data_IF_324939995729
#
_entry.id   IF_324939995729
#
_cell.length_a   1.000
_cell.length_b   1.000
_cell.length_c   1.000
_cell.angle_alpha   90.00
_cell.angle_beta   90.00
_cell.angle_gamma   90.00
#
_symmetry.space_group_name_H-M   'P 1'
#
loop_
_entity.id
_entity.type
_entity.pdbx_description
1 polymer ?
#
# COMPACT_ATOMS: atom_id res chain seq x y z
N UNK A 1 20.48 39.96 24.31
CA UNK A 1 21.89 40.20 23.62
C UNK A 1 22.97 39.84 24.00
N UNK A 2 23.51 39.01 23.52
CA UNK A 2 24.88 37.91 23.91
C UNK A 2 25.97 39.35 23.48
N UNK A 3 26.86 39.45 23.58
CA UNK A 3 28.23 39.97 23.54
C UNK A 3 28.46 40.20 22.29
N UNK A 4 27.90 39.58 21.25
CA UNK A 4 28.54 39.13 19.70
C UNK A 4 27.61 40.59 18.53
N UNK A 5 26.32 40.95 18.81
CA UNK A 5 25.62 41.20 18.40
C UNK A 5 25.91 43.15 18.98
N UNK A 6 26.58 42.79 20.08
CA UNK A 6 27.36 44.10 21.03
C UNK A 6 28.35 44.89 19.87
N UNK A 7 28.70 43.74 19.21
CA UNK A 7 30.26 43.83 18.82
C UNK A 7 30.20 44.59 17.27
N UNK A 8 28.99 44.40 16.48
CA UNK A 8 28.59 44.69 15.18
C UNK A 8 27.81 45.73 15.48
N UNK A 9 26.99 46.31 16.57
CA UNK A 9 26.06 47.47 17.26
C UNK A 9 27.65 48.38 17.45
N UNK A 10 28.51 48.00 17.95
CA UNK A 10 29.24 48.40 18.78
C UNK A 10 30.02 49.40 16.74
N UNK A 11 30.50 48.97 16.28
CA UNK A 11 30.88 49.53 14.57
C UNK A 11 29.78 50.69 14.39
N UNK A 12 28.50 49.83 14.09
CA UNK A 12 27.21 50.78 13.45
C UNK A 12 26.69 51.65 14.79
N UNK A 13 27.27 51.82 15.89
CA UNK A 13 27.10 52.63 16.44
C UNK A 13 27.80 53.30 17.20
N UNK A 14 28.87 53.49 16.92
CA UNK A 14 30.42 54.06 17.14
C UNK A 14 31.61 54.03 16.34
N UNK A 15 32.41 54.82 16.91
CA UNK A 15 33.91 54.42 16.66
C UNK A 15 34.78 52.91 16.48
N UNK A 16 35.89 52.51 16.26
CA UNK A 16 36.39 51.81 16.42
C UNK A 16 37.10 51.31 17.56
N UNK A 17 37.36 50.88 18.84
CA UNK A 17 37.72 50.91 19.87
C UNK A 17 38.89 50.78 19.98
N UNK A 18 39.96 51.90 20.77
CA UNK A 18 41.23 52.42 20.76
C UNK A 18 42.25 50.80 21.00
N UNK A 19 41.26 50.05 22.10
CA UNK A 19 41.73 48.91 22.29
C UNK A 19 42.49 47.60 21.04
N UNK A 20 41.48 47.69 19.95
CA UNK A 20 41.81 47.08 18.50
C UNK A 20 42.64 47.83 17.76
N UNK A 21 43.58 48.83 18.38
CA UNK A 21 44.73 49.16 17.77
C UNK A 21 46.18 48.11 17.71
N UNK A 22 46.72 47.62 16.66
CA UNK A 22 47.18 46.77 16.65
C UNK A 22 48.58 47.38 16.68
N UNK A 23 48.88 48.59 15.19
CA UNK A 23 50.08 49.09 14.96
C UNK A 23 49.79 50.80 14.06
N UNK A 24 50.21 51.92 14.12
CA UNK A 24 49.74 53.12 13.66
C UNK A 24 51.53 53.61 13.27
N UNK A 25 51.86 54.08 12.24
CA UNK A 25 52.84 55.02 12.12
C UNK A 25 52.03 56.77 12.18
N UNK A 26 50.88 56.67 12.55
CA UNK A 26 50.42 58.17 12.90
C UNK A 26 49.90 58.42 14.36
N UNK A 27 50.17 59.64 14.84
CA UNK A 27 49.52 60.18 16.15
C UNK A 27 47.81 59.81 16.28
N UNK A 28 47.60 58.69 16.93
CA UNK A 28 46.14 58.64 16.58
C UNK A 28 45.11 59.41 17.52
N UNK A 29 46.29 60.29 18.33
CA UNK A 29 44.80 61.17 19.34
C UNK A 29 44.38 62.11 17.80
N UNK A 30 44.73 61.74 16.19
CA UNK A 30 43.90 63.17 15.50
C UNK A 30 42.88 61.74 14.40
N UNK A 31 43.09 60.53 14.58
CA UNK A 31 42.11 59.94 14.38
C UNK A 31 40.69 59.80 15.38
N UNK A 32 41.14 60.12 16.55
CA UNK A 32 39.74 60.13 17.49
C UNK A 32 38.65 60.83 17.09
N UNK A 33 37.52 59.66 16.92
CA UNK A 33 36.55 60.97 16.96
C UNK A 33 35.83 61.38 18.13
N UNK A 34 35.60 63.07 18.22
CA UNK A 34 35.57 64.16 19.55
C UNK A 34 34.38 63.08 20.27
N UNK A 35 33.45 62.64 20.02
CA UNK A 35 32.16 61.94 20.38
C UNK A 35 32.22 60.59 21.15
N UNK A 36 32.74 59.91 20.32
CA UNK A 36 32.72 58.61 20.75
C UNK A 36 34.29 58.26 21.61
N UNK A 37 34.74 58.91 21.63
CA UNK A 37 36.59 58.98 21.80
C UNK A 37 37.23 57.46 21.02
N UNK A 38 36.68 57.15 20.61
CA UNK A 38 37.22 55.43 19.64
C UNK A 38 38.07 56.48 17.82
N UNK A 39 38.50 54.87 17.26
CA UNK A 39 39.14 55.72 16.19
C UNK A 39 38.25 55.89 15.50
N UNK A 40 37.46 57.23 14.39
CA UNK A 40 36.87 57.13 13.27
C UNK A 40 36.35 55.79 12.51
N UNK A 41 35.41 55.44 12.52
CA UNK A 41 34.73 55.21 11.72
C UNK A 41 33.87 55.10 10.49
N UNK A 42 34.02 54.88 8.91
CA UNK A 42 33.12 55.97 8.29
C UNK A 42 33.50 57.46 8.39
N UNK A 43 34.55 58.12 8.35
CA UNK A 43 34.76 59.63 9.19
C UNK A 43 34.23 60.79 7.66
N UNK A 44 33.52 61.13 8.92
CA UNK A 44 32.98 62.44 8.42
C UNK A 44 33.31 63.87 8.53
N UNK A 45 33.73 65.19 8.32
CA UNK A 45 34.45 65.72 8.68
C UNK A 45 33.42 66.93 8.57
N UNK A 46 33.34 67.87 9.64
CA UNK A 46 32.11 69.01 9.33
C UNK A 46 33.59 70.35 8.32
N UNK A 47 32.74 70.62 7.10
CA UNK A 47 33.45 71.45 5.86
C UNK A 47 33.15 73.05 5.95
N UNK A 48 33.10 73.61 7.61
CA UNK A 48 33.01 74.75 8.05
C UNK A 48 34.11 75.72 8.01
N UNK A 49 34.36 77.11 7.67
CA UNK A 49 35.66 77.95 7.79
C UNK A 49 36.37 77.17 9.03
N UNK A 50 37.82 76.98 8.63
CA UNK A 50 38.60 76.71 10.10
C UNK A 50 38.10 75.40 10.54
N UNK A 51 37.29 74.83 10.50
CA UNK A 51 36.56 73.70 11.13
C UNK A 51 36.95 72.34 10.27
N UNK A 52 38.12 71.25 11.04
CA UNK A 52 38.67 70.29 10.29
C UNK A 52 38.44 68.68 11.34
N UNK A 53 37.12 69.12 12.12
CA UNK A 53 37.07 68.13 12.77
C UNK A 53 36.30 67.21 12.53
N UNK A 54 37.02 65.57 12.33
CA UNK A 54 36.14 64.82 12.19
C UNK A 54 35.22 63.56 13.25
N UNK A 55 34.05 63.21 12.52
CA UNK A 55 33.53 62.12 13.38
C UNK A 55 33.24 60.87 13.25
N UNK A 56 32.76 59.71 13.47
CA UNK A 56 32.42 58.80 12.82
C UNK A 56 31.06 58.90 12.39
N UNK A 57 30.60 58.39 11.06
CA UNK A 57 29.34 58.92 10.67
C UNK A 57 28.44 58.62 11.72
N UNK A 58 28.19 57.76 12.64
CA UNK A 58 27.10 57.40 13.28
C UNK A 58 26.84 58.22 14.39
N UNK A 59 27.79 58.93 14.68
CA UNK A 59 28.10 59.65 16.17
C UNK A 59 27.65 60.70 15.45
N UNK A 60 28.05 61.71 14.63
CA UNK A 60 27.47 62.93 13.90
C UNK A 60 26.06 62.50 13.86
N UNK A 61 25.68 61.86 12.84
CA UNK A 61 24.16 61.76 12.56
C UNK A 61 23.41 61.40 13.30
N UNK A 62 23.64 60.41 14.43
CA UNK A 62 23.00 60.68 16.09
C UNK A 62 22.93 61.88 16.87
N UNK A 63 23.90 62.62 16.68
CA UNK A 63 24.08 64.13 17.65
C UNK A 63 23.44 65.18 16.60
N UNK A 64 23.14 64.91 15.13
CA UNK A 64 21.88 65.67 14.79
C UNK A 64 21.19 65.78 14.76
N UNK A 65 20.40 64.05 14.86
CA UNK A 65 19.31 63.80 14.81
C UNK A 65 18.48 63.86 16.40
N UNK A 66 19.33 63.72 17.69
CA UNK A 66 18.78 63.89 19.06
C UNK A 66 18.24 65.12 18.97
N UNK A 67 18.40 66.20 17.77
CA UNK A 67 18.05 67.42 18.57
C UNK A 67 16.04 67.81 18.14
N UNK A 68 16.00 66.63 17.08
CA UNK A 68 14.56 66.68 16.58
C UNK A 68 13.84 66.13 17.52
N UNK A 69 14.14 65.16 18.56
CA UNK A 69 12.94 64.97 19.60
C UNK A 69 12.31 65.54 20.61
N UNK A 70 13.23 66.57 21.23
CA UNK A 70 12.62 67.29 22.26
C UNK A 70 12.26 68.27 22.60
N UNK A 71 11.41 68.51 21.05
CA UNK A 71 10.60 70.52 21.26
C UNK A 71 9.45 70.10 21.16
N UNK A 72 8.49 69.34 21.83
CA UNK A 72 6.99 69.03 21.87
C UNK A 72 6.41 69.75 23.27
N UNK A 73 7.14 70.27 24.33
CA UNK A 73 6.21 71.49 25.36
C UNK A 73 6.95 72.57 25.61
N UNK A 74 5.90 73.49 24.89
CA UNK A 74 5.19 74.72 25.38
C UNK A 74 6.31 76.19 24.87
N UNK A 75 5.74 76.35 23.80
CA UNK A 75 5.34 78.11 23.35
C UNK A 75 6.61 78.98 23.54
N UNK A 76 7.08 79.66 22.88
CA UNK A 76 7.13 80.92 22.71
C UNK A 76 8.49 81.53 23.29
N UNK A 77 9.78 80.89 22.54
CA UNK A 77 10.44 81.65 22.47
C UNK A 77 11.47 81.55 21.11
N UNK A 78 10.51 82.07 19.71
CA UNK A 78 11.35 81.95 18.51
C UNK A 78 12.58 82.65 18.12
N UNK A 79 13.85 81.66 18.43
CA UNK A 79 14.61 82.13 17.26
C UNK A 79 16.55 81.83 17.54
N UNK A 80 17.03 81.14 16.14
CA UNK A 80 17.87 80.63 16.88
C UNK A 80 18.47 78.93 17.02
N UNK A 81 17.98 77.90 17.60
CA UNK A 81 17.73 76.74 18.40
C UNK A 81 18.16 75.43 17.42
N UNK A 82 17.70 75.84 16.29
CA UNK A 82 17.64 74.14 15.39
C UNK A 82 18.56 74.11 14.52
N UNK A 83 20.31 74.52 15.07
CA UNK A 83 20.85 74.01 13.71
C UNK A 83 21.39 73.22 14.26
N UNK A 84 21.76 72.19 12.66
CA UNK A 84 22.39 71.02 12.62
C UNK A 84 23.98 71.57 13.38
N UNK A 85 24.31 71.75 14.52
CA UNK A 85 25.60 72.10 14.23
C UNK A 85 26.54 71.22 14.97
N UNK A 86 27.63 71.37 14.47
CA UNK A 86 28.99 71.07 14.61
C UNK A 86 29.71 71.20 16.19
N UNK A 87 29.73 69.50 16.81
CA UNK A 87 29.99 69.26 18.64
C UNK A 87 30.91 70.30 18.80
N UNK A 88 31.73 70.10 17.69
CA UNK A 88 33.10 70.76 18.10
C UNK A 88 33.38 72.76 17.89
N UNK A 89 33.07 72.54 16.78
CA UNK A 89 33.46 74.11 16.79
C UNK A 89 31.49 75.16 16.49
N UNK A 90 30.83 74.13 17.11
CA UNK A 90 29.14 75.06 17.14
C UNK A 90 28.58 75.74 16.16
N UNK A 91 28.77 76.09 15.06
CA UNK A 91 28.67 75.99 13.79
C UNK A 91 27.90 75.23 13.11
N UNK A 92 27.07 75.85 12.11
CA UNK A 92 26.50 74.53 10.74
C UNK A 92 27.15 73.49 10.62
N UNK A 93 27.09 72.36 10.23
CA UNK A 93 27.55 71.42 10.30
C UNK A 93 27.41 70.96 8.61
N UNK A 94 28.35 71.10 7.82
CA UNK A 94 28.74 71.20 6.65
C UNK A 94 29.21 69.78 6.60
N UNK A 95 28.53 68.96 5.97
CA UNK A 95 29.05 67.58 5.64
C UNK A 95 30.11 67.62 4.69
N UNK A 96 31.40 67.04 4.89
CA UNK A 96 32.05 66.96 3.89
C UNK A 96 33.25 65.95 4.23
N UNK A 97 33.99 65.49 3.20
CA UNK A 97 35.10 64.41 3.53
C UNK A 97 36.45 64.59 2.95
N UNK A 98 37.12 64.60 4.10
CA UNK A 98 38.47 64.89 4.02
C UNK A 98 39.51 64.01 3.60
N UNK A 99 40.12 64.16 2.45
CA UNK A 99 40.63 62.45 1.81
C UNK A 99 41.90 62.29 2.62
N UNK A 100 42.73 63.67 3.43
CA UNK A 100 43.84 63.48 4.10
C UNK A 100 43.34 62.60 5.18
N UNK A 101 42.54 62.40 5.73
CA UNK A 101 41.77 61.24 7.19
C UNK A 101 41.72 60.07 6.76
N UNK A 102 41.09 59.75 5.61
CA UNK A 102 41.24 58.39 4.84
C UNK A 102 42.83 58.09 4.87
N UNK A 103 43.86 58.64 4.34
CA UNK A 103 45.22 58.41 3.79
C UNK A 103 45.78 58.03 5.11
N UNK A 104 45.44 58.64 6.19
CA UNK A 104 45.83 58.17 7.52
C UNK A 104 45.27 57.36 8.31
N UNK A 105 44.31 57.05 8.19
CA UNK A 105 43.79 55.98 8.37
C UNK A 105 43.97 54.48 7.63
N UNK A 106 44.42 54.60 6.45
CA UNK A 106 44.93 53.59 5.92
C UNK A 106 46.51 53.53 6.07
N UNK A 107 46.93 53.95 7.14
CA UNK A 107 48.09 54.06 7.95
C UNK A 107 48.30 52.91 9.30
N UNK A 108 46.71 52.53 9.54
CA UNK A 108 46.76 52.26 10.81
C UNK A 108 46.42 50.25 10.71
N UNK A 109 46.86 49.60 11.62
CA UNK A 109 46.55 47.83 11.42
C UNK A 109 45.88 47.65 12.83
N UNK A 110 44.41 47.32 12.74
CA UNK A 110 43.70 46.81 13.86
C UNK A 110 43.63 45.06 14.16
N UNK A 111 43.51 44.88 15.15
CA UNK A 111 43.01 43.88 15.75
C UNK A 111 41.31 43.45 15.44
N UNK A 112 41.17 42.28 15.39
CA UNK A 112 39.76 41.48 15.12
C UNK A 112 39.04 42.06 16.11
N UNK A 113 37.55 42.91 16.55
CA UNK A 113 36.69 43.34 17.54
C UNK A 113 36.76 41.27 17.94
N UNK A 114 36.61 40.25 17.06
CA UNK A 114 35.90 38.73 17.36
C UNK A 114 37.43 38.29 18.25
N UNK A 115 37.08 37.99 19.53
CA UNK A 115 38.00 37.41 20.60
C UNK A 115 39.21 36.60 20.54
N UNK A 116 38.15 35.38 19.36
CA UNK A 116 39.17 34.18 18.59
C UNK A 116 39.93 34.80 17.17
N UNK A 117 39.44 35.50 16.95
CA UNK A 117 40.33 35.81 15.44
C UNK A 117 41.50 36.34 16.19
N UNK A 118 42.90 36.38 16.05
CA UNK A 118 44.23 37.03 15.98
C UNK A 118 44.48 37.62 14.88
N UNK A 119 43.86 37.58 13.83
CA UNK A 119 44.46 38.53 12.37
C UNK A 119 44.32 40.24 12.68
N UNK A 120 45.67 40.51 11.67
CA UNK A 120 45.85 42.17 12.04
C UNK A 120 45.60 42.38 10.94
N UNK A 121 44.08 43.42 10.66
CA UNK A 121 43.99 43.68 9.51
C UNK A 121 44.05 45.31 9.14
N UNK A 122 44.16 45.78 7.84
CA UNK A 122 44.41 47.00 7.51
C UNK A 122 42.98 47.92 7.89
N UNK A 123 43.09 49.16 8.33
CA UNK A 123 41.53 49.64 8.20
C UNK A 123 40.95 49.60 6.97
N UNK A 124 41.41 49.56 5.75
CA UNK A 124 40.77 49.28 4.57
C UNK A 124 39.51 48.44 3.89
N UNK A 125 40.47 47.37 4.98
CA UNK A 125 39.78 45.68 4.70
C UNK A 125 39.12 45.17 6.17
N UNK A 126 38.69 46.41 7.05
CA UNK A 126 38.28 45.90 8.04
C UNK A 126 36.97 45.95 8.25
N UNK A 127 36.48 46.31 7.54
CA UNK A 127 34.90 45.99 7.67
C UNK A 127 34.88 44.65 6.55
N UNK A 128 35.16 44.34 5.46
CA UNK A 128 35.05 43.42 4.54
C UNK A 128 35.45 42.18 5.77
N UNK A 129 36.42 42.45 6.58
CA UNK A 129 36.96 41.26 7.58
C UNK A 129 36.01 40.96 8.54
N UNK A 130 35.65 41.79 9.07
CA UNK A 130 34.55 41.88 10.30
C UNK A 130 32.91 40.79 9.55
N UNK A 131 32.90 41.61 8.23
CA UNK A 131 31.43 40.87 8.17
C UNK A 131 31.67 39.20 7.71
N UNK A 132 32.67 38.78 6.98
CA UNK A 132 33.73 37.81 6.55
C UNK A 132 34.55 36.84 7.51
N UNK A 133 34.70 37.61 8.78
CA UNK A 133 35.59 36.84 10.12
C UNK A 133 35.15 35.05 10.02
N UNK A 134 35.70 34.23 9.64
CA UNK A 134 35.58 32.99 10.17
C UNK A 134 35.56 32.61 11.49
N UNK A 135 35.73 33.56 12.54
CA UNK A 135 35.76 33.43 14.08
C UNK A 135 34.27 34.26 14.64
N UNK A 136 33.84 34.51 13.62
CA UNK A 136 32.38 35.68 14.08
C UNK A 136 31.31 34.56 13.96
N UNK A 137 31.02 34.46 15.49
CA UNK A 137 29.66 33.48 15.52
C UNK A 137 28.21 33.68 14.84
N UNK A 138 27.58 32.85 14.34
CA UNK A 138 26.45 33.15 14.08
C UNK A 138 25.13 32.24 14.80
N UNK A 139 24.22 32.72 14.54
CA UNK A 139 22.56 32.06 15.32
C UNK A 139 22.73 31.01 14.32
N UNK A 140 22.92 29.95 14.81
CA UNK A 140 21.77 28.69 13.99
C UNK A 140 20.53 28.40 14.18
N UNK A 141 20.16 28.24 13.05
CA UNK A 141 18.41 28.18 12.35
C UNK A 141 17.91 27.42 13.36
N UNK A 142 18.51 26.11 13.88
CA UNK A 142 17.85 25.22 14.83
C UNK A 142 17.27 25.57 16.04
N UNK A 143 18.29 25.63 16.89
CA UNK A 143 18.74 25.53 18.23
C UNK A 143 18.91 27.22 19.14
N UNK A 144 19.03 28.16 17.79
CA UNK A 144 19.31 29.23 18.16
C UNK A 144 20.72 30.00 19.22
N UNK A 145 21.64 28.83 19.03
CA UNK A 145 22.73 28.90 19.64
C UNK A 145 23.64 29.76 19.01
N UNK A 146 24.51 30.71 19.43
CA UNK A 146 25.44 31.51 18.62
C UNK A 146 26.96 30.16 18.18
N UNK A 147 27.00 30.25 17.17
CA UNK A 147 28.52 29.00 16.89
C UNK A 147 28.85 29.55 15.80
N UNK A 148 30.37 29.35 15.69
CA UNK A 148 31.37 30.00 15.29
C UNK A 148 31.28 29.99 13.92
N UNK A 149 30.95 30.48 12.90
CA UNK A 149 31.01 30.55 11.21
C UNK A 149 31.98 29.66 10.94
N UNK A 150 32.63 29.23 11.00
CA UNK A 150 33.50 28.28 10.29
C UNK A 150 33.04 26.34 10.88
N UNK A 151 32.53 26.38 12.41
CA UNK A 151 31.74 25.55 12.83
C UNK A 151 30.07 25.24 12.68
N UNK A 152 29.87 26.41 11.91
CA UNK A 152 28.49 26.60 11.37
C UNK A 152 27.57 25.61 10.79
N UNK A 153 28.21 25.33 9.38
CA UNK A 153 27.91 24.18 8.52
C UNK A 153 27.77 23.08 9.66
N UNK A 154 29.21 22.57 9.40
CA UNK A 154 28.96 21.09 10.36
C UNK A 154 27.98 20.91 11.87
N UNK A 155 27.82 22.04 12.54
CA UNK A 155 26.91 22.47 14.09
C UNK A 155 24.90 22.12 12.93
N UNK A 156 24.55 22.58 11.93
CA UNK A 156 23.61 22.98 11.41
C UNK A 156 23.42 21.59 10.46
N UNK A 157 24.47 20.81 9.96
CA UNK A 157 24.05 19.74 9.66
C UNK A 157 23.76 18.13 10.88
N UNK A 158 24.33 18.65 11.87
CA UNK A 158 24.28 17.69 13.35
C UNK A 158 22.61 18.06 14.11
N UNK A 159 22.52 19.70 13.87
CA UNK A 159 21.49 20.35 14.68
C UNK A 159 20.23 19.54 14.99
N UNK A 160 19.76 19.17 15.70
CA UNK A 160 18.43 17.87 16.42
C UNK A 160 17.53 18.46 16.12
N UNK A 161 17.43 20.38 16.26
CA UNK A 161 16.16 21.40 16.21
C UNK A 161 16.08 22.06 14.57
N UNK A 162 17.10 21.69 13.80
CA UNK A 162 16.80 21.91 12.27
C UNK A 162 15.25 21.23 11.59
N UNK A 163 14.52 22.28 11.35
CA UNK A 163 13.66 21.65 10.13
C UNK A 163 14.15 20.89 9.25
N UNK A 164 13.47 19.59 8.89
CA UNK A 164 14.20 18.41 7.64
C UNK A 164 12.85 18.52 7.06
N UNK A 165 12.49 18.01 6.13
CA UNK A 165 11.77 17.15 4.77
C UNK A 165 11.65 15.75 5.51
N UNK A 166 10.05 15.40 6.05
CA UNK A 166 9.82 13.84 6.24
C UNK A 166 9.68 13.44 4.75
N UNK A 167 10.55 12.17 4.47
CA UNK A 167 10.56 11.63 2.71
C UNK A 167 9.10 10.84 2.57
N UNK A 168 8.28 10.77 3.98
CA UNK A 168 6.93 9.77 3.44
C UNK A 168 5.86 10.98 3.21
N UNK A 169 6.00 11.69 4.23
CA UNK A 169 4.78 12.85 3.71
C UNK A 169 5.00 14.60 3.68
N UNK A 170 6.03 14.76 3.13
CA UNK A 170 6.64 15.79 2.77
C UNK A 170 6.12 17.00 3.86
N UNK A 171 6.10 16.77 5.17
CA UNK A 171 6.25 17.86 6.64
C UNK A 171 7.67 18.37 7.07
N UNK A 172 8.02 19.61 7.17
CA UNK A 172 9.21 20.05 7.74
C UNK A 172 8.62 19.93 8.96
N UNK A 173 9.82 18.90 10.09
CA UNK A 173 9.71 19.49 11.35
C UNK A 173 11.40 18.96 11.86
N UNK A 174 11.38 19.38 12.99
CA UNK A 174 12.90 19.10 13.52
C UNK A 174 13.36 17.66 13.88
N UNK A 175 14.37 17.47 13.49
CA UNK A 175 15.17 15.99 12.99
C UNK A 175 15.00 15.44 14.51
N UNK A 176 14.90 15.93 15.92
CA UNK A 176 14.65 15.03 16.82
C UNK A 176 12.62 14.46 17.18
N UNK A 177 11.78 15.49 16.30
CA UNK A 177 10.81 14.99 16.57
C UNK A 177 10.58 13.92 15.24
N UNK A 178 11.27 14.05 14.01
CA UNK A 178 11.05 13.41 13.02
C UNK A 178 11.28 12.11 13.74
N UNK A 179 12.75 12.12 14.31
CA UNK A 179 13.31 10.37 14.86
C UNK A 179 12.23 9.78 15.68
N UNK A 180 11.67 10.82 16.79
CA UNK A 180 11.35 9.86 18.01
C UNK A 180 9.95 9.93 17.76
N UNK A 181 9.15 10.73 17.17
CA UNK A 181 7.49 10.36 17.29
C UNK A 181 6.84 10.12 15.84
N UNK A 182 7.44 10.55 14.95
CA UNK A 182 6.95 11.14 13.48
C UNK A 182 7.29 9.40 12.77
N UNK A 183 8.04 8.93 12.67
CA UNK A 183 8.41 7.61 12.26
C UNK A 183 8.10 6.64 12.61
N UNK A 184 7.59 6.26 14.09
CA UNK A 184 6.30 5.28 14.74
C UNK A 184 5.19 5.99 14.25
N UNK A 185 4.71 6.92 14.16
CA UNK A 185 3.12 7.03 13.65
C UNK A 185 2.85 7.04 12.27
N UNK A 186 3.64 7.38 11.55
CA UNK A 186 4.07 7.18 10.23
C UNK A 186 4.29 5.55 9.61
N UNK A 187 4.76 4.92 10.42
CA UNK A 187 4.39 3.32 9.76
C UNK A 187 3.78 2.68 10.81
N UNK A 188 2.78 2.96 11.37
CA UNK A 188 1.17 2.79 11.94
C UNK A 188 0.66 2.92 10.99
N UNK A 189 0.42 4.70 10.22
CA UNK A 189 -0.51 4.63 9.02
C UNK A 189 -0.27 3.82 7.41
N UNK A 190 1.39 3.44 7.44
CA UNK A 190 1.78 2.44 5.91
C UNK A 190 0.90 0.89 6.71
N UNK A 191 0.93 0.69 7.45
CA UNK A 191 0.22 -0.56 8.10
C UNK A 191 -0.72 -0.44 7.83
N UNK A 192 -1.48 0.09 8.54
CA UNK A 192 -2.75 0.56 8.45
C UNK A 192 -3.65 0.40 6.87
N UNK A 193 -2.63 1.41 6.27
CA UNK A 193 -3.26 1.09 4.47
C UNK A 193 -2.91 -0.14 3.60
N UNK A 194 -1.77 -1.26 4.00
CA UNK A 194 -1.89 -2.06 3.57
C UNK A 194 -2.70 -3.33 4.42
N UNK A 195 -3.00 -2.70 5.32
CA UNK A 195 -4.41 -3.69 6.04
C UNK A 195 -5.89 -3.38 5.43
N UNK A 196 -5.93 -2.25 5.22
CA UNK A 196 -7.42 -1.84 4.42
C UNK A 196 -7.51 -2.45 2.70
N UNK A 197 -6.03 -2.75 2.21
CA UNK A 197 -5.95 -3.27 0.62
C UNK A 197 -5.58 -4.37 0.67
N UNK A 198 -5.97 -5.02 1.76
CA UNK A 198 -5.58 -6.73 1.77
C UNK A 198 -7.31 -6.66 2.45
N UNK A 199 -7.64 -6.04 3.13
CA UNK A 199 -9.19 -6.45 3.48
C UNK A 199 -10.33 -6.39 2.59
N UNK A 200 -9.44 -5.33 1.13
CA UNK A 200 -11.11 -5.16 0.05
C UNK A 200 -10.65 -6.00 -0.79
N UNK A 201 -9.46 -6.60 -1.18
CA UNK A 201 -9.20 -7.14 -1.67
C UNK A 201 -9.90 -9.03 -1.58
N UNK A 202 -10.28 -9.40 -0.15
CA UNK A 202 -10.39 -10.04 0.35
C UNK A 202 -12.36 -10.21 0.42
N UNK A 203 -12.43 -8.90 0.38
CA UNK A 203 -14.08 -8.54 -0.15
C UNK A 203 -14.12 -9.00 -1.77
N UNK A 204 -13.61 -8.56 -2.69
CA UNK A 204 -13.63 -8.43 -3.83
C UNK A 204 -13.25 -10.10 -4.36
N UNK A 205 -13.32 -11.08 -3.72
CA UNK A 205 -13.18 -12.33 -3.47
C UNK A 205 -14.57 -13.14 -3.32
N UNK A 206 -14.83 -12.43 -1.89
CA UNK A 206 -16.01 -13.13 -1.36
C UNK A 206 -17.56 -12.33 -2.21
N UNK A 207 -17.32 -11.59 -3.02
CA UNK A 207 -18.03 -11.30 -4.13
C UNK A 207 -18.70 -11.87 -4.98
N UNK A 208 -17.30 -12.18 -5.59
CA UNK A 208 -17.01 -13.33 -7.08
C UNK A 208 -17.64 -14.43 -6.98
N UNK A 209 -17.21 -15.23 -5.15
CA UNK A 209 -17.86 -16.41 -5.23
C UNK A 209 -19.39 -16.16 -4.43
N UNK A 210 -19.83 -15.42 -4.26
CA UNK A 210 -21.25 -14.61 -4.12
C UNK A 210 -22.51 -14.72 -5.51
N UNK A 211 -21.43 -14.03 -6.46
CA UNK A 211 -22.10 -14.19 -7.58
C UNK A 211 -22.56 -15.45 -8.57
N UNK A 212 -21.11 -15.91 -8.00
CA UNK A 212 -21.13 -17.53 -8.86
C UNK A 212 -22.25 -17.80 -8.39
N UNK A 213 -22.21 -18.34 -6.93
CA UNK A 213 -23.38 -19.01 -6.34
C UNK A 213 -24.90 -18.76 -6.73
N UNK A 214 -25.21 -17.58 -6.51
CA UNK A 214 -26.20 -16.44 -7.56
C UNK A 214 -26.40 -17.36 -8.15
N UNK A 215 -26.00 -17.21 -9.60
CA UNK A 215 -26.10 -17.44 -10.96
C UNK A 215 -26.26 -19.21 -10.77
N UNK A 216 -25.40 -20.17 -10.33
CA UNK A 216 -25.84 -21.46 -9.81
C UNK A 216 -27.05 -21.85 -8.94
N UNK A 217 -27.83 -20.85 -8.35
CA UNK A 217 -28.84 -21.27 -7.90
C UNK A 217 -30.14 -20.85 -8.60
N UNK A 218 -29.62 -19.79 -9.42
CA UNK A 218 -30.70 -19.23 -10.54
C UNK A 218 -30.83 -20.20 -11.59
N UNK A 219 -29.89 -20.98 -11.64
CA UNK A 219 -29.91 -22.23 -12.83
C UNK A 219 -30.58 -23.37 -12.77
N UNK A 220 -30.38 -23.73 -11.50
CA UNK A 220 -31.23 -25.04 -10.28
C UNK A 220 -32.52 -24.53 -10.20
N UNK A 221 -33.24 -23.28 -9.98
CA UNK A 221 -34.61 -22.84 -9.89
C UNK A 221 -35.24 -22.67 -10.90
N UNK A 222 -34.10 -22.24 -12.14
CA UNK A 222 -35.19 -22.40 -13.69
C UNK A 222 -35.29 -23.93 -14.03
N UNK A 223 -34.70 -24.86 -13.54
CA UNK A 223 -34.79 -26.52 -13.83
C UNK A 223 -33.90 -26.48 -14.99
N UNK A 224 -32.51 -25.79 -15.24
CA UNK A 224 -31.71 -25.79 -16.59
C UNK A 224 -31.64 -27.61 -16.32
N UNK A 225 -31.75 -28.89 -16.80
CA UNK A 225 -31.52 -29.98 -17.39
C UNK A 225 -30.03 -29.74 -18.06
N UNK A 226 -28.85 -30.17 -17.73
CA UNK A 226 -27.85 -30.34 -18.71
C UNK A 226 -28.21 -30.69 -19.77
N UNK A 227 -28.25 -30.24 -20.57
CA UNK A 227 -28.67 -31.02 -22.29
C UNK A 227 -28.15 -31.90 -22.32
N UNK A 228 -28.73 -33.04 -22.59
CA UNK A 228 -27.90 -34.48 -22.85
C UNK A 228 -26.59 -34.22 -24.18
N UNK A 229 -26.37 -33.23 -24.73
CA UNK A 229 -25.57 -32.95 -25.49
C UNK A 229 -23.80 -33.00 -25.15
N UNK A 230 -24.37 -32.50 -23.64
CA UNK A 230 -23.45 -32.61 -23.14
C UNK A 230 -22.45 -33.84 -22.51
N UNK A 231 -23.08 -34.94 -21.98
CA UNK A 231 -22.71 -36.23 -21.95
C UNK A 231 -22.28 -37.02 -22.86
N UNK A 232 -21.16 -38.04 -22.55
CA UNK A 232 -20.38 -39.11 -23.52
C UNK A 232 -20.49 -39.57 -22.74
N UNK A 233 -21.24 -41.12 -23.78
CA UNK A 233 -21.78 -42.27 -23.37
C UNK A 233 -20.20 -43.07 -23.39
N UNK A 234 -19.48 -43.97 -22.51
CA UNK A 234 -18.16 -44.67 -22.88
C UNK A 234 -18.74 -46.03 -22.52
N UNK A 235 -17.60 -46.51 -23.40
CA UNK A 235 -17.91 -48.44 -23.45
C UNK A 235 -16.61 -48.73 -23.86
N UNK A 236 -16.14 -50.28 -22.96
CA UNK A 236 -15.18 -51.04 -23.62
C UNK A 236 -15.54 -51.98 -24.92
N UNK A 237 -17.43 -51.94 -24.70
CA UNK A 237 -17.79 -52.87 -25.98
C UNK A 237 -17.96 -52.33 -27.04
N UNK A 238 -17.55 -51.40 -27.69
CA UNK A 238 -18.13 -50.61 -28.35
C UNK A 238 -18.54 -51.30 -29.43
N UNK A 239 -17.92 -52.58 -29.82
CA UNK A 239 -19.16 -52.96 -31.01
C UNK A 239 -20.11 -54.05 -30.57
N UNK A 240 -20.82 -54.09 -29.09
CA UNK A 240 -21.68 -54.47 -28.61
C UNK A 240 -22.79 -53.31 -28.40
N UNK A 241 -22.83 -52.20 -28.10
CA UNK A 241 -23.42 -51.41 -28.19
C UNK A 241 -23.71 -49.77 -29.40
N UNK A 242 -24.93 -49.99 -29.77
CA UNK A 242 -25.48 -48.39 -30.04
C UNK A 242 -25.71 -47.37 -29.69
N UNK A 243 -25.05 -45.98 -29.61
CA UNK A 243 -25.87 -45.10 -29.09
C UNK A 243 -26.28 -43.94 -30.42
N UNK A 244 -27.41 -43.64 -30.21
CA UNK A 244 -28.13 -42.54 -31.20
C UNK A 244 -28.38 -41.35 -30.88
N UNK A 245 -28.16 -40.13 -31.25
CA UNK A 245 -28.24 -39.17 -30.68
C UNK A 245 -29.50 -38.37 -30.97
N UNK A 246 -30.64 -39.20 -32.05
CA UNK A 246 -31.56 -38.32 -33.00
C UNK A 246 -32.49 -38.22 -31.37
N UNK A 247 -32.77 -37.16 -30.78
CA UNK A 247 -33.66 -36.95 -29.97
C UNK A 247 -34.10 -37.59 -28.69
N UNK A 248 -33.60 -37.65 -27.77
CA UNK A 248 -33.13 -38.23 -26.25
C UNK A 248 -32.53 -39.81 -26.15
N UNK A 249 -31.18 -39.25 -26.21
CA UNK A 249 -29.88 -40.31 -26.24
C UNK A 249 -30.53 -41.85 -26.17
N UNK A 250 -30.55 -42.70 -27.18
CA UNK A 250 -30.87 -43.87 -27.09
C UNK A 250 -29.73 -45.01 -26.99
N UNK A 251 -29.24 -45.59 -25.95
CA UNK A 251 -28.39 -46.99 -25.73
C UNK A 251 -29.26 -48.22 -25.91
N UNK A 252 -28.70 -48.95 -27.02
CA UNK A 252 -28.97 -50.22 -27.25
C UNK A 252 -27.85 -51.43 -27.51
N UNK A 253 -28.09 -52.53 -26.98
CA UNK A 253 -27.24 -53.82 -27.18
C UNK A 253 -27.88 -54.01 -28.30
N UNK A 254 -26.87 -54.29 -29.35
CA UNK A 254 -26.53 -54.94 -30.69
C UNK A 254 -26.28 -55.99 -30.89
N UNK A 255 -25.27 -56.92 -30.08
CA UNK A 255 -24.91 -58.08 -30.10
C UNK A 255 -24.78 -58.48 -28.07
N UNK A 256 -25.30 -59.93 -28.10
CA UNK A 256 -24.52 -60.20 -26.64
C UNK A 256 -23.59 -59.98 -26.06
N UNK A 257 -22.85 -60.07 -25.22
CA UNK A 257 -21.98 -60.68 -24.42
C UNK A 257 -22.11 -62.03 -24.27
N UNK A 258 -21.03 -62.32 -25.00
CA UNK A 258 -21.22 -64.17 -24.15
C UNK A 258 -19.84 -64.49 -23.93
N UNK A 259 -19.83 -64.60 -22.60
CA UNK A 259 -18.33 -64.68 -21.97
C UNK A 259 -18.00 -66.44 -22.28
N UNK A 260 -17.17 -66.79 -23.12
CA UNK A 260 -16.80 -68.14 -23.54
C UNK A 260 -16.37 -68.84 -22.31
N UNK A 261 -15.33 -68.50 -21.16
CA UNK A 261 -15.04 -68.83 -20.03
C UNK A 261 -15.90 -69.34 -18.94
N UNK A 262 -17.24 -68.49 -18.75
CA UNK A 262 -18.53 -68.83 -17.77
C UNK A 262 -19.89 -69.91 -18.28
N UNK A 263 -19.02 -69.54 -20.14
CA UNK A 263 -20.70 -70.79 -20.82
C UNK A 263 -22.47 -69.98 -20.34
N UNK A 264 -21.60 -68.29 -20.33
CA UNK A 264 -23.32 -67.54 -19.96
C UNK A 264 -23.14 -65.86 -20.43
N UNK A 265 -24.26 -65.19 -21.12
CA UNK A 265 -24.02 -64.04 -20.77
C UNK A 265 -23.97 -63.20 -19.96
N UNK A 266 -22.94 -62.11 -20.15
CA UNK A 266 -22.59 -61.63 -19.26
C UNK A 266 -23.26 -59.95 -19.52
N UNK A 267 -23.14 -59.31 -18.40
CA UNK A 267 -23.57 -57.76 -18.10
C UNK A 267 -22.35 -57.16 -19.02
N UNK A 268 -22.54 -56.08 -19.95
CA UNK A 268 -22.01 -54.92 -20.44
C UNK A 268 -22.05 -53.82 -20.51
N UNK A 269 -20.91 -53.29 -19.57
CA UNK A 269 -21.17 -52.43 -19.16
C UNK A 269 -21.19 -50.72 -19.61
N UNK A 270 -21.76 -49.51 -20.15
CA UNK A 270 -21.79 -48.52 -20.41
C UNK A 270 -21.85 -47.67 -19.66
N UNK A 271 -20.79 -46.25 -19.29
CA UNK A 271 -20.67 -45.23 -18.16
C UNK A 271 -21.18 -44.11 -18.76
N UNK A 272 -22.15 -43.12 -18.51
CA UNK A 272 -21.77 -42.12 -18.50
C UNK A 272 -20.06 -41.05 -18.19
N UNK A 273 -19.74 -40.73 -18.83
CA UNK A 273 -18.48 -39.84 -18.70
C UNK A 273 -18.88 -38.59 -18.17
N UNK A 274 -19.30 -39.02 -17.30
CA UNK A 274 -19.08 -37.59 -16.22
C UNK A 274 -19.09 -37.86 -14.67
N UNK A 275 -18.72 -37.38 -14.23
CA UNK A 275 -18.27 -37.48 -12.32
C UNK A 275 -19.01 -36.72 -11.24
N UNK A 276 -19.42 -37.34 -10.74
CA UNK A 276 -20.11 -36.22 -9.65
C UNK A 276 -19.06 -36.71 -8.47
N UNK A 277 -19.16 -35.33 -7.52
CA UNK A 277 -18.64 -35.51 -6.01
C UNK A 277 -19.49 -35.40 -4.82
N UNK A 278 -19.15 -36.30 -3.89
CA UNK A 278 -19.87 -35.94 -2.33
C UNK A 278 -20.38 -34.77 -2.14
N UNK A 279 -20.45 -33.82 -3.07
CA UNK A 279 -20.92 -32.09 -2.50
C UNK A 279 -22.64 -32.12 -2.30
N UNK A 280 -22.86 -30.92 -2.28
CA UNK A 280 -24.26 -30.66 -2.16
C UNK A 280 -25.04 -31.04 -3.66
N UNK A 281 -24.70 -31.27 -4.77
CA UNK A 281 -25.36 -31.79 -6.06
C UNK A 281 -26.05 -33.18 -6.09
N UNK A 282 -27.19 -33.37 -5.86
CA UNK A 282 -28.06 -34.23 -6.30
C UNK A 282 -28.24 -34.61 -7.94
N UNK A 283 -27.67 -35.56 -8.23
CA UNK A 283 -27.47 -36.25 -9.45
C UNK A 283 -29.06 -37.04 -9.78
N UNK A 284 -29.98 -36.88 -11.31
CA UNK A 284 -30.91 -37.57 -11.29
C UNK A 284 -30.58 -37.96 -12.75
N UNK A 285 -30.79 -39.47 -12.95
CA UNK A 285 -31.12 -39.90 -14.37
C UNK A 285 -32.26 -40.41 -14.81
N UNK A 286 -33.35 -40.18 -15.88
CA UNK A 286 -34.52 -40.47 -15.85
C UNK A 286 -34.70 -41.06 -17.07
N UNK A 287 -34.38 -42.52 -17.41
CA UNK A 287 -34.87 -43.13 -18.38
C UNK A 287 -35.88 -44.16 -18.80
N UNK A 288 -36.43 -44.22 -19.96
CA UNK A 288 -37.41 -44.84 -20.38
C UNK A 288 -36.47 -46.09 -20.67
N UNK A 289 -37.39 -47.58 -20.37
CA UNK A 289 -37.04 -48.42 -20.87
C UNK A 289 -37.76 -49.13 -22.34
N UNK A 290 -36.93 -48.66 -23.60
CA UNK A 290 -37.81 -49.10 -24.85
C UNK A 290 -38.37 -50.40 -25.01
N UNK A 291 -37.27 -51.47 -24.75
CA UNK A 291 -36.97 -52.71 -24.79
C UNK A 291 -35.85 -53.21 -23.54
N UNK A 292 -36.62 -54.46 -23.03
CA UNK A 292 -36.01 -54.99 -22.29
C UNK A 292 -36.37 -56.58 -21.99
N UNK A 293 -35.72 -57.15 -22.23
CA UNK A 293 -35.92 -59.05 -22.58
C UNK A 293 -35.65 -59.64 -21.12
N UNK A 294 -33.94 -58.98 -20.72
CA UNK A 294 -33.63 -59.76 -19.70
C UNK A 294 -33.26 -58.40 -18.38
N UNK A 295 -32.36 -58.83 -17.66
CA UNK A 295 -32.06 -57.63 -16.48
C UNK A 295 -31.30 -56.31 -17.34
N UNK A 296 -31.36 -55.65 -16.64
CA UNK A 296 -31.62 -53.98 -16.33
C UNK A 296 -30.14 -53.94 -15.17
N UNK A 297 -28.76 -53.42 -15.02
CA UNK A 297 -28.06 -52.89 -13.95
C UNK A 297 -28.32 -51.31 -14.09
N UNK A 298 -28.32 -51.15 -13.16
CA UNK A 298 -28.06 -49.21 -12.96
C UNK A 298 -26.76 -49.34 -11.54
N UNK A 299 -26.29 -48.37 -11.73
CA UNK A 299 -25.55 -48.13 -10.56
C UNK A 299 -24.18 -46.99 -10.69
N UNK A 300 -23.91 -47.30 -9.71
CA UNK A 300 -22.74 -45.71 -9.51
C UNK A 300 -21.36 -46.95 -9.34
N UNK A 301 -20.09 -45.99 -9.69
CA UNK A 301 -18.89 -46.68 -9.07
C UNK A 301 -17.63 -45.68 -9.25
N UNK A 302 -17.23 -45.85 -8.07
CA UNK A 302 -15.65 -45.05 -7.68
C UNK A 302 -14.66 -44.98 -8.92
N UNK A 303 -14.73 -45.88 -10.15
CA UNK A 303 -14.16 -45.65 -10.83
C UNK A 303 -14.43 -46.69 -12.44
N UNK A 304 -14.12 -45.97 -13.47
CA UNK A 304 -14.37 -46.87 -14.49
C UNK A 304 -13.78 -47.61 -14.77
N UNK A 305 -12.85 -48.18 -13.94
CA UNK A 305 -12.08 -49.53 -14.23
C UNK A 305 -11.24 -50.15 -13.70
N UNK A 306 -12.07 -50.02 -12.06
CA UNK A 306 -11.51 -50.33 -11.02
C UNK A 306 -12.71 -50.59 -9.61
N UNK A 307 -13.19 -51.39 -8.85
CA UNK A 307 -13.68 -51.27 -7.41
C UNK A 307 -15.03 -50.49 -7.74
N UNK A 308 -15.88 -51.08 -8.42
CA UNK A 308 -17.56 -50.52 -8.37
C UNK A 308 -18.30 -51.04 -7.71
N UNK A 309 -19.07 -50.48 -6.69
CA UNK A 309 -19.91 -51.07 -5.97
C UNK A 309 -21.42 -51.08 -6.98
N UNK A 310 -21.66 -52.10 -7.17
CA UNK A 310 -22.63 -52.53 -8.66
C UNK A 310 -23.57 -52.91 -7.80
N UNK A 311 -24.92 -51.95 -7.82
CA UNK A 311 -26.36 -52.22 -7.69
C UNK A 311 -26.85 -52.74 -8.81
N UNK A 312 -27.85 -53.87 -8.54
CA UNK A 312 -28.53 -55.03 -9.52
C UNK A 312 -29.91 -54.60 -8.97
N UNK A 313 -30.78 -54.05 -10.10
CA UNK A 313 -32.45 -54.21 -9.60
C UNK A 313 -32.07 -55.27 -10.98
N UNK A 314 -32.43 -56.60 -10.85
CA UNK A 314 -33.26 -57.28 -11.95
C UNK A 314 -35.04 -57.02 -12.22
N UNK A 315 -35.21 -57.84 -13.46
CA UNK A 315 -36.76 -57.67 -13.89
C UNK A 315 -37.38 -58.07 -13.00
N UNK A 316 -37.42 -58.82 -12.18
CA UNK A 316 -38.07 -59.15 -11.14
C UNK A 316 -38.24 -58.48 -9.43
N UNK A 317 -37.21 -57.68 -9.45
CA UNK A 317 -37.10 -56.45 -8.19
C UNK A 317 -36.54 -57.37 -7.18
N UNK A 318 -35.27 -58.15 -7.16
CA UNK A 318 -34.11 -58.68 -6.56
C UNK A 318 -33.10 -57.28 -6.87
N UNK A 319 -32.94 -57.31 -5.47
CA UNK A 319 -31.96 -56.24 -5.50
C UNK A 319 -30.43 -56.75 -5.13
N UNK A 320 -29.48 -57.10 -5.82
CA UNK A 320 -27.85 -57.22 -5.57
C UNK A 320 -26.87 -56.35 -5.79
N UNK A 321 -25.90 -56.46 -4.81
CA UNK A 321 -25.16 -55.97 -4.21
C UNK A 321 -23.98 -56.65 -5.25
N UNK A 322 -22.67 -56.17 -5.46
CA UNK A 322 -21.51 -56.53 -5.65
C UNK A 322 -20.56 -55.74 -4.88
N UNK A 323 -19.49 -56.87 -3.84
CA UNK A 323 -18.83 -55.80 -2.80
C UNK A 323 -17.52 -55.84 -3.79
N UNK A 324 -16.79 -54.85 -3.00
CA UNK A 324 -15.02 -54.49 -3.97
C UNK A 324 -14.23 -55.34 -3.53
N UNK A 325 -14.30 -56.66 -3.12
CA UNK A 325 -13.19 -58.02 -4.17
C UNK A 325 -13.75 -58.92 -3.99
N UNK A 326 -15.40 -59.01 -4.25
CA UNK A 326 -16.49 -60.02 -5.06
C UNK A 326 -16.53 -59.81 -6.23
N UNK A 327 -16.63 -60.69 -6.86
CA UNK A 327 -16.96 -60.89 -8.65
C UNK A 327 -18.51 -61.74 -8.81
N UNK A 328 -19.02 -61.63 -6.96
CA UNK A 328 -20.36 -62.18 -7.63
C UNK A 328 -21.21 -61.13 -7.02
N UNK A 329 -22.62 -61.20 -7.28
CA UNK A 329 -23.77 -60.69 -6.60
C UNK A 329 -24.64 -61.47 -5.87
N UNK A 330 -24.37 -60.77 -4.53
CA UNK A 330 -25.65 -61.30 -3.21
C UNK A 330 -26.37 -60.62 -3.13
N UNK A 331 -27.69 -61.04 -3.32
CA UNK A 331 -29.15 -60.88 -3.01
C UNK A 331 -29.30 -59.78 -1.44
N UNK A 332 -29.70 -58.40 -1.55
CA UNK A 332 -29.83 -57.86 -0.41
C UNK A 332 -30.85 -58.04 -0.04
N UNK A 333 -31.70 -57.80 -0.76
CA UNK A 333 -33.10 -57.86 -0.96
C UNK A 333 -34.04 -58.23 -1.68
N UNK A 334 -35.23 -58.51 -1.56
CA UNK A 334 -36.00 -58.86 -2.47
C UNK A 334 -37.05 -57.51 -2.17
N UNK A 335 -37.59 -56.79 -3.37
CA UNK A 335 -38.48 -55.56 -3.39
C UNK A 335 -39.27 -56.04 -4.74
N UNK A 336 -40.87 -55.91 -4.51
CA UNK A 336 -41.37 -55.58 -5.22
C UNK A 336 -41.56 -54.40 -6.54
N UNK A 337 -40.14 -54.28 -6.67
CA UNK A 337 -40.14 -53.09 -7.95
C UNK A 337 -39.38 -54.14 -9.30
N UNK A 338 -40.90 -54.23 -9.57
CA UNK A 338 -40.85 -54.76 -11.50
C UNK A 338 -40.65 -53.47 -12.35
N UNK A 339 -39.85 -53.87 -13.24
CA UNK A 339 -39.89 -52.46 -14.64
C UNK A 339 -40.15 -53.80 -15.75
N UNK A 340 -40.37 -52.78 -16.74
CA UNK A 340 -40.85 -53.52 -18.11
C UNK A 340 -40.78 -52.59 -19.18
N UNK A 341 -41.36 -53.14 -20.82
CA UNK A 341 -41.31 -52.48 -21.46
C UNK A 341 -42.14 -50.74 -21.76
N UNK A 342 -41.84 -49.68 -21.92
CA UNK A 342 -42.25 -48.42 -21.61
C UNK A 342 -42.32 -47.75 -20.32
N UNK A 343 -41.88 -48.34 -19.44
CA UNK A 343 -41.63 -47.38 -18.06
C UNK A 343 -40.43 -46.70 -17.95
N UNK A 344 -41.08 -45.91 -17.45
CA UNK A 344 -39.95 -44.76 -16.98
C UNK A 344 -39.51 -45.04 -15.69
N UNK A 345 -37.99 -45.10 -15.62
CA UNK A 345 -37.25 -45.71 -14.24
C UNK A 345 -36.57 -44.04 -13.89
N UNK A 346 -36.94 -43.35 -12.70
CA UNK A 346 -35.93 -42.57 -12.23
C UNK A 346 -34.74 -43.08 -11.39
N UNK A 347 -33.58 -42.58 -11.21
CA UNK A 347 -32.59 -42.76 -10.75
C UNK A 347 -31.85 -41.89 -9.64
N UNK A 348 -32.06 -41.49 -8.91
CA UNK A 348 -31.58 -40.19 -7.96
C UNK A 348 -30.57 -40.89 -7.26
N UNK A 349 -29.25 -40.07 -7.28
CA UNK A 349 -28.27 -39.85 -6.13
C UNK A 349 -27.95 -38.45 -5.30
N UNK A 350 -28.25 -38.73 -3.62
CA UNK A 350 -28.44 -37.50 -3.10
C UNK A 350 -26.99 -37.53 -2.24
N UNK A 351 -25.92 -37.60 -2.85
CA UNK A 351 -24.84 -37.47 -1.90
C UNK A 351 -24.34 -37.15 -0.30
N UNK A 352 -24.83 -35.66 -0.34
CA UNK A 352 -25.01 -35.65 1.11
C UNK A 352 -26.10 -36.22 1.91
N UNK A 353 -27.10 -37.50 1.58
CA UNK A 353 -27.91 -37.93 2.44
C UNK A 353 -27.41 -39.50 2.34
N UNK A 354 -26.43 -39.76 1.26
CA UNK A 354 -25.86 -40.52 0.93
C UNK A 354 -27.02 -41.97 1.04
N UNK A 355 -27.48 -41.87 -0.14
CA UNK A 355 -28.80 -41.92 -0.56
C UNK A 355 -29.11 -42.25 -1.92
N UNK A 356 -29.15 -43.51 -2.49
CA UNK A 356 -29.60 -43.80 -3.98
C UNK A 356 -31.10 -43.80 -3.65
N UNK A 357 -31.80 -43.71 -4.44
CA UNK A 357 -33.00 -43.84 -4.75
C UNK A 357 -33.67 -43.99 -6.16
N UNK A 358 -34.21 -45.12 -6.40
CA UNK A 358 -34.72 -45.52 -8.07
C UNK A 358 -36.01 -45.49 -7.87
N UNK A 359 -36.69 -45.32 -8.70
CA UNK A 359 -38.76 -44.53 -8.71
C UNK A 359 -38.76 -45.46 -10.37
N UNK A 360 -40.07 -45.98 -10.26
CA UNK A 360 -40.48 -46.72 -11.25
C UNK A 360 -41.82 -45.83 -11.29
N UNK A 361 -41.27 -44.30 -12.02
CA UNK A 361 -42.60 -43.65 -12.17
C UNK A 361 -44.15 -44.12 -12.98
N UNK A 362 -43.57 -44.57 -13.89
CA UNK A 362 -44.87 -45.39 -14.33
C UNK A 362 -45.54 -45.95 -13.37
N UNK A 363 -44.54 -47.29 -12.66
CA UNK A 363 -45.72 -47.60 -11.70
C UNK A 363 -45.94 -47.29 -10.02
N UNK A 364 -45.47 -45.95 -9.81
CA UNK A 364 -45.27 -45.79 -8.58
C UNK A 364 -44.64 -46.33 -7.70
N UNK A 365 -43.74 -46.82 -8.03
CA UNK A 365 -42.66 -47.99 -6.88
C UNK A 365 -41.51 -46.98 -7.23
N UNK A 366 -41.12 -47.12 -5.20
CA UNK A 366 -40.05 -46.28 -5.08
C UNK A 366 -39.03 -47.45 -3.93
N UNK A 367 -38.02 -47.83 -4.17
CA UNK A 367 -37.25 -48.10 -3.26
C UNK A 367 -35.93 -47.13 -2.92
N UNK A 368 -35.07 -47.43 -1.77
CA UNK A 368 -34.14 -46.57 -1.78
C UNK A 368 -33.04 -47.25 -0.64
N UNK A 369 -31.48 -46.93 -1.32
CA UNK A 369 -30.54 -47.49 -0.31
C UNK A 369 -30.07 -46.45 0.79
N UNK A 370 -29.77 -47.07 1.68
CA UNK A 370 -29.68 -46.39 2.98
C UNK A 370 -28.39 -45.58 2.73
N UNK A 371 -27.50 -44.99 3.99
CA UNK A 371 -26.71 -44.48 4.11
C UNK A 371 -25.11 -45.61 4.80
N UNK A 372 -26.25 -46.82 5.40
CA UNK A 372 -25.42 -48.03 5.89
C UNK A 372 -24.62 -49.23 4.43
N UNK A 373 -25.46 -49.08 3.43
CA UNK A 373 -25.81 -49.79 1.99
C UNK A 373 -24.74 -49.14 1.43
N UNK A 374 -24.52 -47.78 1.44
CA UNK A 374 -23.60 -47.20 0.89
C UNK A 374 -22.26 -46.86 1.41
N UNK A 375 -21.81 -46.81 2.50
CA UNK A 375 -20.62 -46.92 3.15
C UNK A 375 -19.51 -46.98 2.35
N UNK A 376 -19.20 -47.62 1.41
CA UNK A 376 -18.00 -47.73 0.31
C UNK A 376 -17.52 -46.94 -0.36
N UNK A 377 -18.35 -45.46 -0.20
CA UNK A 377 -17.89 -44.34 -1.55
C UNK A 377 -17.47 -43.75 -1.20
N UNK A 378 -16.40 -43.66 -2.37
CA UNK A 378 -14.93 -42.58 -2.73
C UNK A 378 -16.01 -41.33 -2.73
N UNK A 379 -14.59 -39.94 -3.21
CA UNK A 379 -14.78 -38.49 -3.30
C UNK A 379 -15.72 -38.38 -4.91
N UNK A 380 -15.32 -39.36 -5.95
CA UNK A 380 -15.76 -39.25 -6.92
C UNK A 380 -16.45 -40.66 -7.60
N UNK A 381 -17.39 -40.44 -8.05
CA UNK A 381 -18.35 -41.40 -8.89
C UNK A 381 -18.77 -41.06 -10.30
N UNK A 382 -19.19 -42.12 -11.14
CA UNK A 382 -19.43 -42.48 -12.30
C UNK A 382 -20.87 -43.41 -12.26
N UNK A 383 -22.17 -42.78 -12.94
CA UNK A 383 -23.11 -44.28 -12.76
C UNK A 383 -22.77 -44.89 -14.24
N UNK A 384 -23.29 -45.84 -14.67
CA UNK A 384 -23.13 -47.01 -15.33
C UNK A 384 -24.14 -47.60 -15.34
N UNK A 385 -24.48 -48.31 -16.25
CA UNK A 385 -26.01 -48.93 -16.83
C UNK A 385 -25.48 -50.39 -17.89
N UNK A 386 -26.63 -51.09 -17.59
CA UNK A 386 -25.82 -52.52 -18.48
C UNK A 386 -27.05 -53.33 -19.10
N UNK A 387 -27.06 -53.62 -20.33
CA UNK A 387 -27.97 -54.09 -20.68
C UNK A 387 -27.77 -55.89 -20.62
N UNK A 388 -28.66 -56.82 -20.63
CA UNK A 388 -28.13 -58.30 -20.68
C UNK A 388 -28.55 -58.96 -22.26
N UNK A 389 -29.37 -58.67 -23.10
CA UNK A 389 -29.85 -59.33 -24.09
C UNK A 389 -30.10 -58.22 -25.58
N UNK A 390 -29.47 -58.87 -27.28
CA UNK A 390 -29.26 -58.19 -27.73
C UNK A 390 -30.89 -57.73 -28.33
N UNK A 391 -30.80 -56.47 -28.57
CA UNK A 391 -32.24 -55.82 -28.50
C UNK A 391 -32.77 -54.79 -27.67
N UNK A 392 -32.02 -55.09 -26.01
CA UNK A 392 -32.14 -54.53 -25.18
C UNK A 392 -32.27 -52.84 -25.39
N UNK A 393 -32.56 -51.94 -24.64
CA UNK A 393 -32.53 -50.48 -25.14
C UNK A 393 -32.97 -49.68 -23.71
N UNK A 394 -32.26 -48.68 -23.99
CA UNK A 394 -32.64 -47.67 -23.27
C UNK A 394 -32.62 -46.09 -23.47
N UNK A 395 -33.85 -45.07 -22.81
CA UNK A 395 -33.65 -43.97 -23.73
C UNK A 395 -33.34 -43.11 -22.77
N UNK A 396 -32.88 -42.62 -22.44
CA UNK A 396 -32.39 -41.03 -21.40
C UNK A 396 -33.12 -40.08 -21.65
N UNK A 397 -33.88 -39.22 -21.16
CA UNK A 397 -35.23 -38.82 -21.07
C UNK A 397 -34.45 -37.14 -20.78
#
# INVERSE_FOLDING_TARGET
MQQEEVAELMLEQGGIPVSQLYNSCVNIDLLQCPICFNILWKPIACGQDRCFSSFCQFCIEAWLNQKNVQSTFDEEEETFANENNCPKCKRVFIKTEIPLVKVLLFQIELKCIHSDCTQVIPYVEYENHIFNCKDRKKQCRGCQQYILQNKLEEHETLCSQIPVECEKCHKMMPKIELESKHNRYVIKLIIRRIQLENLYTQYLICDDIMNYYEEKINRLIQGDLIVLNEYRFFTIFIANYLFSSDNLYIARLVRNSYNDNKQKNDFLHFYVDYHFTTGLEGYEWRIRLIRLRGNLLIGICSSQLSNSVDFIVNRLGEVKKKEENDNRYHIIRKVNFTFGEGDVIRFQILPFMQCLRITNETRHLTFSFNRNELQEMGDEYFSFFSLEYQGDALQFL
#
